data_IF_451383295890
#
_entry.id   IF_451383295890
#
_cell.length_a   1.000
_cell.length_b   1.000
_cell.length_c   1.000
_cell.angle_alpha   90.00
_cell.angle_beta   90.00
_cell.angle_gamma   90.00
#
_symmetry.space_group_name_H-M   'P 1'
#
loop_
_entity.id
_entity.type
_entity.pdbx_description
1 polymer ?
#
# COMPACT_ATOMS: atom_id res chain seq x y z
N UNK A 1 15.45 3.67 -8.65
CA UNK A 1 14.82 4.47 -7.31
C UNK A 1 13.50 3.65 -6.84
N UNK A 2 13.55 3.45 -5.33
CA UNK A 2 12.51 2.77 -5.15
C UNK A 2 10.79 3.55 -4.92
N UNK A 3 10.71 4.75 -5.28
CA UNK A 3 9.68 5.42 -5.96
C UNK A 3 9.22 4.99 -7.30
N UNK A 4 10.22 5.00 -7.94
CA UNK A 4 9.54 4.71 -9.68
C UNK A 4 8.87 3.21 -9.77
N UNK A 5 9.82 2.00 -8.53
CA UNK A 5 8.76 0.79 -8.59
C UNK A 5 7.40 0.98 -8.03
N UNK A 6 7.82 1.93 -7.06
CA UNK A 6 6.07 2.38 -6.14
C UNK A 6 4.94 2.66 -7.31
N UNK A 7 5.64 3.50 -8.25
CA UNK A 7 4.39 3.73 -8.88
C UNK A 7 4.49 3.05 -10.21
N UNK A 8 5.25 1.98 -10.32
CA UNK A 8 5.11 1.16 -11.31
C UNK A 8 3.60 0.00 -10.75
N UNK A 9 4.30 -0.68 -9.46
CA UNK A 9 3.29 -1.61 -9.07
C UNK A 9 1.64 -0.85 -8.47
N UNK A 10 1.88 0.40 -8.15
CA UNK A 10 0.94 0.75 -7.91
C UNK A 10 -0.17 1.58 -8.45
N UNK A 11 0.38 1.28 -10.38
CA UNK A 11 -0.79 1.14 -11.81
C UNK A 11 -0.81 0.12 -11.96
N UNK A 12 -0.31 -0.74 -11.73
CA UNK A 12 -1.03 -2.20 -11.85
C UNK A 12 -2.21 -2.87 -10.87
N UNK A 13 -1.79 -2.48 -9.48
CA UNK A 13 -2.87 -2.39 -8.35
C UNK A 13 -3.94 -1.67 -8.76
N UNK A 14 -3.67 -0.83 -8.91
CA UNK A 14 -4.95 -0.09 -8.99
C UNK A 14 -5.86 -0.53 -10.60
N UNK A 15 -5.53 -1.06 -11.56
CA UNK A 15 -5.91 -1.66 -12.80
C UNK A 15 -6.65 -2.56 -12.31
N UNK A 16 -6.10 -4.06 -11.38
CA UNK A 16 -6.42 -4.86 -10.83
C UNK A 16 -7.63 -4.64 -9.85
N UNK A 17 -7.43 -3.81 -9.36
CA UNK A 17 -8.65 -3.56 -7.79
C UNK A 17 -9.88 -3.08 -8.74
N UNK A 18 -9.78 -1.65 -9.87
CA UNK A 18 -10.59 -1.50 -10.81
C UNK A 18 -11.21 -2.41 -11.48
N UNK A 19 -10.65 -3.59 -12.19
CA UNK A 19 -11.46 -4.29 -12.96
C UNK A 19 -11.86 -5.57 -11.73
N UNK A 20 -11.52 -5.69 -10.38
CA UNK A 20 -12.43 -6.58 -9.92
C UNK A 20 -14.13 -5.66 -9.00
N UNK A 21 -13.15 -4.56 -9.06
CA UNK A 21 -14.60 -3.44 -8.90
C UNK A 21 -16.05 -3.73 -9.74
N UNK A 22 -15.68 -3.73 -11.43
CA UNK A 22 -16.59 -4.05 -11.91
C UNK A 22 -16.71 -5.02 -11.81
N UNK A 23 -16.35 -6.39 -11.86
CA UNK A 23 -16.76 -7.76 -11.76
C UNK A 23 -17.82 -7.81 -10.28
N UNK A 24 -17.40 -7.02 -9.35
CA UNK A 24 -18.62 -7.20 -8.24
C UNK A 24 -19.59 -6.65 -8.81
N UNK A 25 -19.87 -5.55 -9.62
CA UNK A 25 -20.57 -4.69 -9.77
C UNK A 25 -21.53 -5.20 -10.93
N UNK A 26 -21.21 -6.03 -11.46
CA UNK A 26 -21.60 -6.85 -12.99
C UNK A 26 -22.54 -7.97 -12.31
N UNK A 27 -21.80 -8.72 -11.24
CA UNK A 27 -22.59 -9.72 -10.43
C UNK A 27 -23.77 -9.32 -9.04
N UNK A 28 -23.65 -8.20 -9.08
CA UNK A 28 -24.30 -7.47 -7.62
C UNK A 28 -23.34 -7.71 -6.75
N UNK A 29 -22.67 -8.52 -6.40
CA UNK A 29 -22.22 -9.92 -5.12
C UNK A 29 -21.17 -8.54 -5.20
N UNK A 30 -21.16 -8.06 -3.36
CA UNK A 30 -20.34 -7.05 -2.63
C UNK A 30 -19.65 -7.88 -1.69
N UNK A 31 -19.48 -8.55 -1.64
CA UNK A 31 -18.78 -9.46 -0.53
C UNK A 31 -17.72 -9.23 -0.18
N UNK A 32 -16.40 -9.08 -1.49
CA UNK A 32 -15.41 -8.41 -1.37
C UNK A 32 -15.16 -7.03 -1.68
N UNK A 33 -16.33 -6.50 -1.22
CA UNK A 33 -16.02 -5.10 -1.53
C UNK A 33 -15.10 -4.10 -0.44
N UNK A 34 -14.79 -4.89 0.91
CA UNK A 34 -13.84 -4.53 1.32
C UNK A 34 -12.24 -4.94 0.88
N UNK A 35 -12.21 -6.32 0.54
CA UNK A 35 -10.65 -6.50 -0.35
C UNK A 35 -10.23 -5.12 -1.21
N UNK A 36 -11.42 -5.28 -2.18
CA UNK A 36 -11.26 -4.43 -3.33
C UNK A 36 -10.77 -2.93 -2.98
N UNK A 37 -11.54 -2.34 -1.83
CA UNK A 37 -11.19 -1.22 -1.64
C UNK A 37 -10.34 -0.83 -0.77
N UNK A 38 -9.35 -1.67 -0.14
CA UNK A 38 -7.69 -1.61 0.50
C UNK A 38 -6.96 -1.76 -0.61
N UNK A 39 -7.64 -2.75 -1.62
CA UNK A 39 -6.67 -2.84 -2.83
C UNK A 39 -6.10 -1.77 -3.42
N UNK A 40 -7.48 -1.07 -4.01
CA UNK A 40 -7.32 -0.04 -4.37
C UNK A 40 -7.08 1.64 -3.97
N UNK A 41 -7.09 1.53 -2.36
CA UNK A 41 -6.99 2.80 -1.99
C UNK A 41 -5.51 2.32 -1.16
N UNK A 42 -4.85 1.43 -0.18
CA UNK A 42 -3.72 1.44 0.20
C UNK A 42 -2.96 0.50 -0.48
N UNK A 43 -3.23 0.14 -1.32
CA UNK A 43 -2.35 -0.67 -1.83
C UNK A 43 -1.73 -0.12 -3.77
N UNK A 44 -3.12 0.74 -4.05
CA UNK A 44 -2.85 1.10 -4.92
C UNK A 44 -2.54 2.99 -4.68
N UNK A 45 -3.46 3.48 -4.56
CA UNK A 45 -3.19 5.15 -4.11
C UNK A 45 -2.10 5.58 -3.43
N UNK A 46 -2.50 5.14 -2.23
CA UNK A 46 -1.29 5.00 -1.11
C UNK A 46 0.36 4.86 -1.53
N UNK A 47 0.33 3.64 -1.85
CA UNK A 47 1.72 3.11 -2.57
C UNK A 47 2.17 4.34 -3.70
N UNK A 48 0.99 5.15 -4.82
CA UNK A 48 1.50 5.71 -5.92
C UNK A 48 2.00 7.16 -5.19
N UNK A 49 1.42 7.51 -4.06
CA UNK A 49 1.34 9.46 -3.31
C UNK A 49 3.15 8.67 -2.78
N UNK A 50 3.58 7.45 -1.59
CA UNK A 50 4.56 7.32 -1.47
C UNK A 50 5.92 7.39 -2.74
N UNK A 51 5.45 6.70 -4.01
CA UNK A 51 6.73 6.75 -5.23
C UNK A 51 6.81 8.08 -5.63
N UNK A 52 5.36 8.76 -5.47
CA UNK A 52 5.89 9.99 -5.90
C UNK A 52 6.55 10.97 -4.82
N UNK A 53 6.34 11.02 -3.58
CA UNK A 53 6.75 11.84 -3.12
C UNK A 53 8.45 11.73 -3.33
N UNK A 54 8.70 10.00 -2.88
CA UNK A 54 10.58 9.85 -2.93
C UNK A 54 10.85 10.41 -4.64
N UNK A 55 10.04 10.84 -6.01
CA UNK A 55 10.24 11.26 -6.63
C UNK A 55 11.04 12.88 -6.76
N UNK A 56 9.90 13.20 -5.63
CA UNK A 56 9.81 15.01 -5.88
C UNK A 56 10.87 15.21 -4.44
N UNK A 57 11.66 14.56 -3.73
CA UNK A 57 12.50 14.50 -2.98
C UNK A 57 13.61 13.72 -3.12
N UNK A 58 14.29 13.78 -3.91
CA UNK A 58 15.00 12.53 -4.65
C UNK A 58 16.14 12.08 -3.51
N UNK A 59 16.84 12.94 -2.54
CA UNK A 59 17.69 12.70 -1.60
C UNK A 59 17.24 11.82 -0.72
N UNK A 60 15.69 11.60 -0.31
CA UNK A 60 15.00 10.88 0.76
C UNK A 60 14.67 9.61 0.13
N UNK A 61 14.43 9.64 -1.40
CA UNK A 61 14.17 8.36 -2.37
C UNK A 61 15.23 7.15 -2.43
N UNK A 62 16.45 7.77 -1.88
CA UNK A 62 17.82 7.21 -2.03
C UNK A 62 18.23 6.50 -0.93
N UNK A 63 17.32 7.05 0.37
CA UNK A 63 17.97 6.28 1.75
C UNK A 63 17.44 5.16 1.57
N UNK A 64 18.37 3.94 2.90
CA UNK A 64 18.26 2.87 3.18
C UNK A 64 16.65 2.64 3.54
N UNK A 65 16.38 3.51 4.46
CA UNK A 65 14.56 3.81 5.01
C UNK A 65 13.58 3.63 3.97
N UNK A 66 13.43 4.78 3.31
CA UNK A 66 12.69 4.77 1.83
C UNK A 66 12.78 3.66 1.43
N UNK A 67 13.72 3.01 0.90
CA UNK A 67 13.68 0.96 0.15
C UNK A 67 13.20 0.23 1.57
N UNK A 68 13.39 0.35 2.59
CA UNK A 68 12.53 -0.67 3.70
C UNK A 68 11.29 -0.08 3.67
N UNK A 69 10.54 1.31 4.04
CA UNK A 69 9.77 1.36 3.85
C UNK A 69 9.07 1.23 2.99
N UNK A 70 9.37 1.48 1.54
CA UNK A 70 8.54 1.37 0.24
C UNK A 70 8.32 -0.31 0.03
N UNK A 71 9.20 -1.33 0.55
CA UNK A 71 9.52 -2.63 0.58
C UNK A 71 8.04 -3.11 1.32
N UNK A 72 8.12 -2.79 2.27
CA UNK A 72 7.17 -3.08 3.34
C UNK A 72 5.86 -2.90 3.18
N UNK A 73 5.85 -1.64 2.34
CA UNK A 73 4.04 -1.14 1.73
C UNK A 73 3.89 -1.90 0.57
N UNK A 74 4.73 -2.37 -0.08
CA UNK A 74 4.46 -3.04 -1.12
C UNK A 74 4.14 -4.15 -1.07
N UNK A 75 4.74 -4.91 0.36
CA UNK A 75 4.08 -6.51 0.64
C UNK A 75 3.08 -5.92 1.93
N UNK A 76 2.98 -5.40 2.35
CA UNK A 76 1.61 -5.33 3.38
C UNK A 76 0.40 -4.75 2.37
N UNK A 77 0.88 -3.83 1.40
CA UNK A 77 -0.89 -3.17 0.43
C UNK A 77 -0.90 -4.11 -0.21
N UNK A 78 -0.26 -5.33 -0.72
CA UNK A 78 -1.24 -6.48 -0.84
C UNK A 78 -1.98 -7.91 0.02
N UNK A 79 -0.83 -7.78 0.92
CA UNK A 79 -1.24 -9.11 1.68
C UNK A 79 -2.17 -8.58 2.74
N UNK A 80 -2.74 -7.22 2.51
CA UNK A 80 -3.26 -7.25 3.69
C UNK A 80 -4.87 -7.17 3.13
N UNK A 81 -5.25 -6.52 1.90
CA UNK A 81 -6.22 -6.88 1.37
C UNK A 81 -6.50 -8.69 0.26
N UNK A 82 -5.53 -8.90 0.14
CA UNK A 82 -5.92 -10.32 -0.27
C UNK A 82 -6.10 -11.44 1.09
N UNK A 83 -5.73 -10.91 2.02
CA UNK A 83 -5.93 -11.67 2.96
C UNK A 83 -7.13 -11.70 3.85
N UNK A 84 -7.80 -10.29 3.45
CA UNK A 84 -9.24 -9.72 3.60
C UNK A 84 -10.12 -10.70 2.69
N UNK A 85 -9.88 -10.95 1.26
CA UNK A 85 -10.19 -11.83 0.63
C UNK A 85 -10.28 -13.39 0.61
N UNK A 86 -9.69 -14.12 1.02
CA UNK A 86 -9.42 -15.08 1.78
C UNK A 86 -9.88 -15.50 2.73
N UNK A 87 -10.17 -14.64 3.80
CA UNK A 87 -11.08 -14.96 4.64
C UNK A 87 -12.04 -14.59 4.57
N UNK A 88 -12.53 -13.71 3.89
CA UNK A 88 -14.16 -13.74 3.35
C UNK A 88 -14.91 -15.01 2.89
N UNK A 89 -13.89 -15.79 1.62
CA UNK A 89 -14.06 -16.41 1.26
C UNK A 89 -14.06 -17.94 1.97
N UNK A 90 -12.77 -18.36 2.41
CA UNK A 90 -12.95 -19.32 3.02
C UNK A 90 -13.15 -19.35 4.52
N UNK A 91 -13.90 -18.65 5.34
CA UNK A 91 -14.31 -19.16 6.35
C UNK A 91 -13.95 -18.67 7.63
N UNK A 92 -12.95 -17.61 7.65
CA UNK A 92 -12.22 -17.06 8.42
C UNK A 92 -11.46 -17.80 9.48
N UNK A 93 -10.85 -19.15 9.07
CA UNK A 93 -9.52 -19.57 9.30
C UNK A 93 -8.25 -19.09 8.97
N UNK A 94 -8.62 -18.12 7.96
CA UNK A 94 -7.04 -17.49 7.38
C UNK A 94 -7.51 -15.97 8.08
N UNK A 95 -7.73 -15.08 9.00
CA UNK A 95 -7.90 -14.33 9.97
C UNK A 95 -6.33 -13.85 10.12
N UNK A 96 -5.26 -14.81 10.24
CA UNK A 96 -4.29 -14.13 10.88
C UNK A 96 -3.50 -13.46 9.81
N UNK A 97 -3.97 -13.68 7.85
CA UNK A 97 -3.01 -13.00 7.09
C UNK A 97 -3.39 -11.63 6.46
N UNK A 98 -4.46 -11.09 7.28
CA UNK A 98 -4.82 -9.75 6.79
C UNK A 98 -4.65 -8.81 8.28
N UNK A 99 -4.59 -9.57 9.46
CA UNK A 99 -3.58 -8.86 10.76
C UNK A 99 -2.12 -8.75 10.62
N UNK A 100 -1.39 -9.98 9.79
CA UNK A 100 -0.20 -9.71 9.49
C UNK A 100 0.13 -8.82 8.53
N UNK A 101 -0.81 -8.72 7.87
CA UNK A 101 -0.94 -7.42 6.93
C UNK A 101 -1.31 -5.95 6.98
N UNK A 102 -2.08 -5.60 8.06
CA UNK A 102 -2.45 -4.67 8.81
C UNK A 102 -1.21 -4.29 9.28
N UNK A 103 -0.18 -5.26 10.24
CA UNK A 103 0.61 -4.74 11.09
C UNK A 103 1.68 -4.38 10.65
N UNK A 104 2.21 -5.17 9.29
CA UNK A 104 3.34 -4.70 8.47
C UNK A 104 3.19 -3.07 7.89
N UNK A 105 2.11 -3.00 7.51
CA UNK A 105 1.03 -1.55 6.94
C UNK A 105 1.40 -0.55 7.98
N UNK A 106 0.97 -0.93 9.18
CA UNK A 106 1.48 0.25 9.81
C UNK A 106 2.80 0.57 10.19
N UNK A 107 3.55 -0.13 10.28
CA UNK A 107 5.18 -0.41 10.37
C UNK A 107 5.82 0.43 9.06
N UNK A 108 5.18 0.36 8.46
CA UNK A 108 5.34 1.08 7.00
C UNK A 108 5.06 2.60 6.74
N UNK A 109 3.67 2.60 7.38
CA UNK A 109 3.27 4.28 7.82
C UNK A 109 4.14 4.69 8.96
N UNK A 110 4.44 4.07 9.83
CA UNK A 110 5.44 5.10 10.63
C UNK A 110 6.83 5.31 10.62
N UNK A 111 7.07 3.88 9.62
CA UNK A 111 8.61 5.07 8.81
C UNK A 111 8.54 5.74 7.68
N UNK A 112 7.28 6.32 7.42
CA UNK A 112 7.05 6.87 5.83
C UNK A 112 6.77 8.33 7.28
N UNK A 113 5.79 8.55 8.12
CA UNK A 113 6.01 9.74 9.21
C UNK A 113 7.38 10.29 9.75
N UNK A 114 8.31 9.14 9.85
CA UNK A 114 9.87 9.22 10.45
C UNK A 114 10.53 9.93 9.63
N UNK A 115 10.41 9.24 8.40
CA UNK A 115 10.98 10.30 7.19
C UNK A 115 10.18 11.65 6.83
N UNK A 116 9.08 11.73 6.67
CA UNK A 116 8.45 13.36 6.50
C UNK A 116 8.82 13.77 7.78
N UNK A 117 8.66 13.36 8.88
CA UNK A 117 8.85 14.67 10.07
C UNK A 117 10.70 14.77 9.68
N UNK A 118 11.42 13.98 9.74
CA UNK A 118 12.89 14.46 9.50
C UNK A 118 13.21 15.19 8.38
N UNK A 119 12.76 15.04 6.76
CA UNK A 119 12.35 15.49 5.85
C UNK A 119 12.06 17.38 6.39
N UNK A 120 11.00 17.51 7.09
CA UNK A 120 10.00 18.74 6.95
C UNK A 120 11.51 19.39 7.89
N UNK A 121 12.33 18.72 9.38
CA UNK A 121 12.90 19.54 10.21
C UNK A 121 13.89 20.17 9.45
N UNK A 122 14.51 18.86 8.34
CA UNK A 122 15.92 19.48 8.28
C UNK A 122 15.80 20.74 7.20
N UNK A 123 14.63 20.54 6.53
CA UNK A 123 14.47 21.68 5.46
C UNK A 123 13.91 23.02 5.96
N UNK A 124 13.11 23.32 7.45
CA UNK A 124 13.07 24.37 8.52
C UNK A 124 14.71 24.88 9.43
N UNK A 125 15.55 24.30 9.05
CA UNK A 125 16.67 24.68 9.83
C UNK A 125 17.98 25.23 8.69
N UNK A 126 17.68 24.70 7.44
CA UNK A 126 18.72 25.42 6.14
C UNK A 126 17.92 26.92 5.58
#
# INVERSE_FOLDING_TARGET
>A
MIGSLMICVSAVVLLVGMVAGIAMGIKQDFLLSPAHAHLNLVGGVLLFLFGLYYRVVPEVGRSLLARIQGWLHIVGGLMFPIGIGITLLANHAYTAVPIIGSLIMLTAMVLFVVIVLRTERAAAVA
#
